data_IF_541355980132
#
_entry.id   IF_541355980132
#
_cell.length_a   1.000
_cell.length_b   1.000
_cell.length_c   1.000
_cell.angle_alpha   90.00
_cell.angle_beta   90.00
_cell.angle_gamma   90.00
#
_symmetry.space_group_name_H-M   'P 1'
#
loop_
_entity.id
_entity.type
_entity.pdbx_description
1 polymer ?
#
# COMPACT_ATOMS: atom_id res chain seq x y z
N UNK A 1 39.32 22.79 -36.13
CA UNK A 1 38.54 23.25 -35.15
C UNK A 1 37.19 22.81 -34.80
N UNK A 2 36.31 23.17 -35.99
CA UNK A 2 35.04 23.37 -36.59
C UNK A 2 34.45 21.84 -35.91
N UNK A 3 35.08 20.52 -36.63
CA UNK A 3 34.39 19.13 -36.71
C UNK A 3 34.73 18.58 -34.89
N UNK A 4 35.66 19.22 -34.34
CA UNK A 4 36.13 18.64 -33.35
C UNK A 4 34.65 19.19 -32.04
N UNK A 5 34.27 20.38 -32.49
CA UNK A 5 33.11 20.96 -31.55
C UNK A 5 32.16 19.68 -32.07
N UNK A 6 31.46 20.27 -32.68
CA UNK A 6 30.32 19.24 -33.59
C UNK A 6 30.09 18.08 -32.71
N UNK A 7 31.81 17.03 -32.47
CA UNK A 7 31.71 15.81 -32.04
C UNK A 7 31.54 15.95 -30.84
N UNK A 8 31.54 16.64 -29.67
CA UNK A 8 32.01 17.03 -28.47
C UNK A 8 30.22 17.31 -28.01
N UNK A 9 29.67 18.02 -28.88
CA UNK A 9 27.90 18.57 -29.08
C UNK A 9 26.97 17.52 -29.08
N UNK A 10 27.65 16.65 -29.97
CA UNK A 10 27.11 15.43 -30.24
C UNK A 10 27.03 14.01 -29.00
N UNK A 11 28.38 14.04 -28.68
CA UNK A 11 28.55 13.24 -27.40
C UNK A 11 27.75 13.50 -26.18
N UNK A 12 27.91 15.41 -25.44
CA UNK A 12 27.28 15.66 -24.81
C UNK A 12 25.65 15.68 -24.68
N UNK A 13 24.89 15.12 -26.36
CA UNK A 13 23.73 15.84 -26.48
C UNK A 13 22.84 13.96 -26.22
N UNK A 14 24.26 13.21 -26.59
CA UNK A 14 23.70 11.54 -26.23
C UNK A 14 23.95 10.88 -24.80
N UNK A 15 24.78 11.27 -23.84
CA UNK A 15 24.91 11.30 -22.53
C UNK A 15 23.66 11.55 -21.72
N UNK A 16 23.28 13.25 -22.14
CA UNK A 16 22.06 13.66 -21.47
C UNK A 16 21.22 12.98 -21.90
N UNK A 17 20.54 12.27 -23.27
CA UNK A 17 19.22 11.27 -23.46
C UNK A 17 19.31 9.91 -22.37
N UNK A 18 20.72 9.34 -22.73
CA UNK A 18 20.55 8.08 -21.77
C UNK A 18 20.43 8.47 -19.72
N UNK A 19 20.68 9.46 -19.50
CA UNK A 19 20.32 10.17 -18.05
C UNK A 19 18.94 10.02 -18.18
N UNK A 20 18.03 10.77 -18.95
CA UNK A 20 16.85 10.28 -18.88
C UNK A 20 16.10 9.57 -19.71
N UNK A 21 16.58 8.33 -20.07
CA UNK A 21 15.71 7.21 -19.82
C UNK A 21 16.50 6.21 -19.04
N UNK A 22 17.49 6.77 -18.10
CA UNK A 22 18.10 5.61 -17.46
C UNK A 22 18.17 6.09 -15.25
N UNK A 23 16.69 6.78 -15.22
CA UNK A 23 15.76 7.83 -14.31
C UNK A 23 15.55 6.86 -13.05
N UNK A 24 15.67 6.86 -11.73
CA UNK A 24 14.49 6.87 -10.68
C UNK A 24 14.16 8.04 -10.31
N UNK A 25 12.65 8.35 -10.43
CA UNK A 25 11.68 8.95 -10.06
C UNK A 25 10.97 9.08 -8.64
N UNK A 26 10.85 9.83 -7.95
CA UNK A 26 9.66 9.34 -6.86
C UNK A 26 8.67 10.64 -6.71
N UNK A 27 7.55 10.18 -6.80
CA UNK A 27 6.38 10.59 -6.58
C UNK A 27 5.43 10.55 -6.08
N UNK A 28 4.80 11.86 -5.25
CA UNK A 28 3.63 11.72 -4.35
C UNK A 28 2.05 11.31 -5.05
N UNK A 29 1.77 9.98 -4.02
CA UNK A 29 0.30 10.16 -4.81
C UNK A 29 -0.34 10.88 -4.18
N UNK A 30 -1.90 10.75 -5.34
CA UNK A 30 -3.00 11.49 -4.34
C UNK A 30 -3.34 11.26 -2.95
N UNK A 31 -4.08 11.74 -2.79
CA UNK A 31 -4.85 11.32 -1.04
C UNK A 31 -5.93 10.58 -1.35
N UNK A 32 -5.64 9.54 -0.38
CA UNK A 32 -7.39 8.46 -0.39
C UNK A 32 -8.12 9.05 0.16
N UNK A 33 -9.36 9.33 -0.81
CA UNK A 33 -10.80 9.72 0.13
C UNK A 33 -11.47 9.07 1.70
N UNK A 34 -11.38 9.38 2.46
CA UNK A 34 -11.92 8.59 4.07
C UNK A 34 -12.98 7.14 2.98
N UNK A 35 -13.06 6.27 3.40
CA UNK A 35 -13.89 4.79 3.17
C UNK A 35 -14.26 3.74 4.17
N UNK A 36 -14.94 2.88 4.07
CA UNK A 36 -15.05 1.39 5.04
C UNK A 36 -15.04 0.51 4.11
N UNK A 37 -14.18 -0.18 4.97
CA UNK A 37 -14.58 -1.71 4.76
C UNK A 37 -15.40 -2.63 5.17
N UNK A 38 -16.03 -3.51 4.95
CA UNK A 38 -16.40 -5.08 5.73
C UNK A 38 -15.44 -5.96 5.83
N UNK A 39 -15.18 -6.68 7.04
CA UNK A 39 -14.08 -7.50 7.29
C UNK A 39 -14.83 -8.60 7.96
N UNK A 40 -14.86 -10.41 7.47
CA UNK A 40 -14.67 -11.05 8.81
C UNK A 40 -13.70 -11.54 8.72
N UNK A 41 -13.28 -11.76 10.33
CA UNK A 41 -11.71 -12.50 10.61
C UNK A 41 -11.93 -14.02 11.11
N UNK A 42 -11.73 -15.06 10.23
CA UNK A 42 -11.85 -16.39 10.70
C UNK A 42 -10.05 -16.82 11.00
N UNK A 43 -10.23 -17.42 12.77
CA UNK A 43 -9.49 -17.97 13.78
C UNK A 43 -10.11 -18.77 14.52
N UNK A 44 -9.27 -19.28 15.20
CA UNK A 44 -9.38 -20.78 16.47
C UNK A 44 -10.16 -19.83 17.40
N UNK A 45 -9.04 -18.98 18.08
CA UNK A 45 -9.53 -18.00 18.83
C UNK A 45 -9.65 -16.29 18.26
N UNK A 46 -11.02 -16.30 18.12
CA UNK A 46 -11.05 -14.39 17.84
C UNK A 46 -10.98 -13.90 18.98
N UNK A 47 -11.06 -13.86 20.03
CA UNK A 47 -10.82 -12.84 21.40
C UNK A 47 -9.76 -12.20 21.74
N UNK A 48 -8.58 -12.78 21.10
CA UNK A 48 -7.31 -12.39 21.30
C UNK A 48 -6.75 -11.48 20.21
N UNK A 49 -7.70 -11.41 19.35
CA UNK A 49 -7.38 -10.74 17.74
C UNK A 49 -7.99 -8.97 18.01
N UNK A 50 -6.51 -8.14 17.28
CA UNK A 50 -6.77 -7.02 16.96
C UNK A 50 -6.56 -6.52 16.11
N UNK A 51 -7.50 -5.56 14.92
CA UNK A 51 -7.37 -4.82 14.11
C UNK A 51 -6.72 -3.44 14.00
N UNK A 52 -5.90 -3.14 13.18
CA UNK A 52 -5.65 -1.74 13.50
C UNK A 52 -5.10 -1.20 12.09
N UNK A 53 -5.35 -0.09 11.50
CA UNK A 53 -5.00 0.86 10.69
C UNK A 53 -4.33 1.65 10.51
N UNK A 54 -2.95 1.01 10.17
CA UNK A 54 -1.47 2.16 10.40
C UNK A 54 -1.38 3.23 9.41
N UNK A 55 -0.99 4.27 10.54
CA UNK A 55 -1.39 5.91 10.08
C UNK A 55 -2.70 6.69 10.26
N UNK A 56 -3.77 5.78 11.19
CA UNK A 56 -5.28 6.26 12.02
C UNK A 56 -4.48 6.87 12.76
N UNK A 57 -5.12 7.61 13.59
CA UNK A 57 -4.99 7.80 14.55
C UNK A 57 -6.26 6.90 15.97
N UNK A 58 -6.63 6.13 15.17
CA UNK A 58 -7.44 5.43 15.83
C UNK A 58 -7.33 4.25 16.21
N UNK A 59 -7.11 3.82 17.35
CA UNK A 59 -7.02 2.67 18.40
C UNK A 59 -7.61 1.63 18.13
N UNK A 60 -6.14 0.16 17.72
CA UNK A 60 -6.84 -0.56 17.72
C UNK A 60 -8.35 -1.49 17.76
N UNK A 61 -8.91 -2.21 17.39
CA UNK A 61 -9.90 -2.79 17.39
C UNK A 61 -10.36 -4.18 17.05
N UNK A 62 -10.77 -4.24 18.63
CA UNK A 62 -10.92 -5.91 19.29
C UNK A 62 -12.17 -6.51 18.17
N UNK A 63 -11.48 -7.89 18.08
CA UNK A 63 -12.51 -8.44 16.93
C UNK A 63 -13.60 -9.13 17.36
N UNK A 64 -14.66 -9.28 17.27
CA UNK A 64 -15.74 -9.90 18.01
C UNK A 64 -15.82 -11.09 17.82
N UNK A 65 -17.00 -11.87 18.69
CA UNK A 65 -17.02 -13.64 18.16
C UNK A 65 -17.56 -13.68 17.14
N UNK A 66 -18.31 -12.84 16.08
CA UNK A 66 -18.93 -13.32 15.26
C UNK A 66 -17.56 -13.13 13.85
N UNK A 67 -16.36 -12.31 14.21
CA UNK A 67 -15.39 -11.61 13.15
C UNK A 67 -15.27 -10.83 12.48
N UNK A 68 -16.84 -10.61 12.46
CA UNK A 68 -17.07 -9.06 11.46
C UNK A 68 -16.59 -7.80 12.35
N UNK A 69 -16.04 -7.18 11.47
CA UNK A 69 -15.60 -5.71 11.62
C UNK A 69 -15.91 -4.63 10.80
N UNK A 70 -16.23 -3.59 10.98
CA UNK A 70 -15.75 -2.66 9.87
C UNK A 70 -14.37 -1.88 10.05
N UNK A 71 -13.53 -1.99 9.05
CA UNK A 71 -12.57 -1.16 9.02
C UNK A 71 -12.51 0.56 8.27
N UNK A 72 -12.90 1.45 9.17
CA UNK A 72 -12.51 2.80 8.59
C UNK A 72 -11.09 3.12 8.36
N UNK A 73 -10.90 3.86 7.09
CA UNK A 73 -9.82 4.09 6.56
C UNK A 73 -10.06 5.79 6.49
N UNK A 74 -9.53 6.52 7.42
CA UNK A 74 -9.90 8.16 7.21
C UNK A 74 -8.23 8.79 6.12
N UNK A 75 -8.56 9.87 5.56
CA UNK A 75 -7.36 10.30 4.69
C UNK A 75 -5.96 10.17 5.65
N UNK A 76 -5.31 8.98 5.34
CA UNK A 76 -3.97 8.86 4.98
C UNK A 76 -2.56 9.34 4.73
N UNK A 77 -1.65 9.33 6.13
CA UNK A 77 -0.17 10.53 5.16
C UNK A 77 0.14 9.52 4.02
N UNK A 78 0.57 10.57 3.26
CA UNK A 78 1.04 9.93 1.77
C UNK A 78 2.41 9.20 2.16
N UNK A 79 3.03 8.57 1.23
CA UNK A 79 4.39 8.40 0.79
C UNK A 79 4.64 8.12 -0.40
N UNK A 80 5.73 8.73 -0.80
CA UNK A 80 6.24 8.79 -1.42
C UNK A 80 6.36 6.89 -2.74
N UNK A 81 5.70 7.50 -3.73
CA UNK A 81 6.20 5.76 -4.92
C UNK A 81 7.10 6.28 -5.60
N UNK A 82 8.30 4.54 -6.42
CA UNK A 82 9.17 5.03 -6.83
C UNK A 82 9.15 4.35 -8.32
N UNK A 83 9.75 5.05 -8.94
CA UNK A 83 9.52 5.08 -10.53
C UNK A 83 11.02 4.69 -11.09
N UNK A 84 11.48 3.78 -11.72
CA UNK A 84 12.36 3.31 -12.55
C UNK A 84 11.99 3.36 -13.89
N UNK A 85 12.70 3.96 -14.89
CA UNK A 85 12.50 4.05 -16.08
C UNK A 85 11.22 4.41 -16.43
N UNK A 86 10.28 5.14 -15.84
CA UNK A 86 9.02 5.40 -15.97
C UNK A 86 8.26 4.23 -15.21
N UNK A 87 8.91 3.10 -15.16
CA UNK A 87 7.84 2.00 -14.08
C UNK A 87 8.17 2.01 -13.19
N UNK A 88 6.54 1.93 -12.68
CA UNK A 88 6.44 2.29 -10.83
C UNK A 88 6.70 1.21 -10.32
N UNK A 89 8.06 0.72 -9.77
CA UNK A 89 8.37 -0.51 -9.15
C UNK A 89 7.96 -0.29 -7.60
N UNK A 90 8.17 0.84 -7.00
CA UNK A 90 7.34 0.89 -5.34
C UNK A 90 6.00 1.83 -5.35
N UNK A 91 4.98 1.15 -6.13
CA UNK A 91 3.50 1.84 -5.25
C UNK A 91 3.24 1.97 -3.88
N UNK A 92 3.08 3.23 -3.32
CA UNK A 92 2.68 3.65 -1.92
C UNK A 92 1.27 4.11 -2.12
N UNK A 93 0.91 4.10 -2.90
CA UNK A 93 -0.84 4.25 -2.58
C UNK A 93 -1.38 4.35 -1.72
N UNK A 94 -2.72 4.02 -1.36
CA UNK A 94 -2.92 3.64 -0.01
C UNK A 94 -3.41 1.98 0.19
N UNK A 95 -3.96 1.90 -1.37
CA UNK A 95 -4.62 0.57 -1.73
C UNK A 95 -3.34 -0.45 -1.54
N UNK A 96 -2.21 0.05 -1.73
CA UNK A 96 -0.69 -1.23 -2.25
C UNK A 96 0.07 -1.11 -0.74
N UNK A 97 -0.21 -0.18 -0.22
CA UNK A 97 0.40 -0.67 1.08
C UNK A 97 -0.09 -0.96 2.22
N UNK A 98 0.96 -2.22 2.89
CA UNK A 98 0.23 -2.60 4.33
C UNK A 98 0.33 -2.40 5.35
N UNK A 99 -1.26 -1.42 5.35
CA UNK A 99 -1.83 -1.00 6.29
C UNK A 99 -2.49 -1.38 7.25
N UNK A 100 -3.21 -2.54 6.68
CA UNK A 100 -4.12 -3.30 8.15
C UNK A 100 -3.16 -3.97 8.55
N UNK A 101 -3.20 -3.70 9.76
CA UNK A 101 -2.65 -5.02 10.96
C UNK A 101 -3.24 -5.62 11.58
N UNK A 102 -2.92 -7.33 11.81
CA UNK A 102 -3.70 -7.52 12.59
C UNK A 102 -2.70 -8.18 13.96
N UNK A 103 -3.03 -7.94 14.89
CA UNK A 103 -2.52 -8.79 16.21
C UNK A 103 -3.22 -9.30 16.71
N UNK A 104 -2.31 -10.46 17.58
CA UNK A 104 -3.03 -11.51 18.57
C UNK A 104 -1.85 -11.23 19.95
N UNK A 105 -2.46 -11.47 21.02
CA UNK A 105 -2.38 -10.80 22.45
C UNK A 105 -1.15 -9.36 22.24
N UNK A 106 -1.51 -8.63 21.34
CA UNK A 106 -0.48 -6.88 21.37
C UNK A 106 0.68 -7.84 20.23
N UNK A 107 0.90 -9.05 19.66
CA UNK A 107 2.08 -9.00 18.44
C UNK A 107 1.17 -9.34 17.48
N UNK A 108 2.43 -8.41 16.55
CA UNK A 108 1.55 -8.32 15.10
C UNK A 108 1.60 -9.74 14.20
N UNK A 109 0.88 -10.43 13.44
CA UNK A 109 0.64 -11.53 13.25
C UNK A 109 0.76 -11.45 11.71
N UNK A 110 -0.08 -10.20 11.48
CA UNK A 110 -0.22 -10.84 9.97
C UNK A 110 -0.46 -8.88 9.55
N UNK A 111 0.37 -8.50 8.23
CA UNK A 111 0.07 -7.28 7.55
C UNK A 111 -0.71 -7.34 5.99
N UNK A 112 -1.66 -6.70 5.94
CA UNK A 112 -2.34 -7.01 4.96
C UNK A 112 -2.14 -5.28 4.07
N UNK A 113 -2.85 -5.08 2.72
CA UNK A 113 -3.55 -4.31 2.07
C UNK A 113 -3.96 -3.89 1.36
N UNK A 114 -5.36 -2.82 1.50
CA UNK A 114 -7.14 -2.74 0.98
C UNK A 114 -6.73 -3.65 -0.12
N UNK A 115 -5.68 -3.39 -0.96
CA UNK A 115 -5.66 -4.14 -2.63
C UNK A 115 -5.98 -5.61 -2.32
N UNK A 116 -5.35 -6.06 -1.24
CA UNK A 116 -5.23 -7.78 -1.14
C UNK A 116 -6.20 -7.94 -0.47
N UNK A 117 -6.94 -6.79 0.42
CA UNK A 117 -7.98 -7.72 1.09
C UNK A 117 -9.22 -7.53 0.16
N UNK A 118 -9.22 -6.76 -1.00
CA UNK A 118 -10.41 -6.69 -1.90
C UNK A 118 -10.51 -7.80 -2.89
N UNK A 119 -9.32 -8.64 -2.65
CA UNK A 119 -8.77 -9.82 -3.57
C UNK A 119 -9.71 -11.28 -2.69
N UNK A 120 -9.69 -11.10 -1.76
CA UNK A 120 -10.57 -12.19 -0.72
C UNK A 120 -11.77 -12.52 -1.35
N UNK A 121 -11.84 -14.10 -0.68
CA UNK A 121 -13.34 -14.09 -1.01
C UNK A 121 -14.59 -13.23 -0.45
N UNK A 122 -15.85 -12.99 -0.87
CA UNK A 122 -16.72 -12.38 -0.08
C UNK A 122 -17.63 -13.34 0.31
N UNK A 123 -17.95 -12.90 1.19
CA UNK A 123 -19.29 -14.17 2.33
C UNK A 123 -20.73 -13.43 1.64
N UNK A 124 -21.52 -14.55 1.91
CA UNK A 124 -23.10 -13.89 1.67
C UNK A 124 -23.83 -13.02 2.07
N UNK A 125 -23.30 -12.58 3.23
CA UNK A 125 -23.59 -11.04 3.62
C UNK A 125 -22.40 -10.12 3.47
N UNK A 126 -21.51 -9.71 2.51
CA UNK A 126 -21.12 -8.96 1.94
C UNK A 126 -19.37 -8.76 2.22
N UNK A 127 -18.95 -9.21 3.37
CA UNK A 127 -17.64 -9.23 4.35
C UNK A 127 -16.61 -9.88 3.37
N UNK A 128 -15.29 -9.52 2.89
CA UNK A 128 -14.07 -10.06 2.73
C UNK A 128 -13.43 -10.68 3.85
N UNK A 129 -13.17 -12.12 3.59
CA UNK A 129 -12.94 -13.18 4.44
C UNK A 129 -11.55 -13.31 4.67
N UNK A 130 -10.86 -13.06 6.11
CA UNK A 130 -9.60 -12.85 6.22
C UNK A 130 -9.97 -13.95 6.98
N UNK A 131 -8.51 -15.29 7.02
CA UNK A 131 -8.50 -16.48 7.83
C UNK A 131 -7.25 -15.86 8.39
N UNK A 132 -7.34 -16.50 10.01
CA UNK A 132 -6.12 -15.62 10.99
C UNK A 132 -5.59 -17.37 10.95
N UNK A 133 -4.19 -17.74 11.29
CA UNK A 133 -3.81 -18.83 11.78
C UNK A 133 -3.54 -18.95 13.29
#
# INVERSE_FOLDING_TARGET
TLGMMRFVFTRLALSGLVLLTFGCASALPAFNQPFTERVRLKSDDLTKLEVAVRGSASEPVAVPENGRILLSFPALPRECSVYLFGIRIRDRTVENRKIIHVYRDGRLERKLSIHKLRKLAIDPDGYYTLRIK
#
